data_IF_768901855688
#
_entry.id   IF_768901855688
#
_cell.length_a   1.000
_cell.length_b   1.000
_cell.length_c   1.000
_cell.angle_alpha   90.00
_cell.angle_beta   90.00
_cell.angle_gamma   90.00
#
_symmetry.space_group_name_H-M   'P 1'
#
loop_
_entity.id
_entity.type
_entity.pdbx_description
1 polymer ?
#
# COMPACT_ATOMS: atom_id res chain seq x y z
N UNK A 1 8.86 -5.47 17.98
CA UNK A 1 7.71 -5.94 18.49
C UNK A 1 7.38 -5.30 16.60
N UNK A 2 6.92 -4.12 16.91
CA UNK A 2 6.53 -3.71 15.55
C UNK A 2 7.64 -3.58 14.97
N UNK A 3 8.53 -3.54 14.74
CA UNK A 3 9.91 -3.56 13.77
C UNK A 3 10.38 -4.27 13.28
N UNK A 4 10.07 -5.94 14.41
CA UNK A 4 10.46 -7.21 13.61
C UNK A 4 9.53 -7.52 12.66
N UNK A 5 8.17 -7.00 12.88
CA UNK A 5 7.43 -7.81 11.50
C UNK A 5 7.42 -6.71 10.09
N UNK A 6 8.02 -5.72 9.99
CA UNK A 6 8.44 -5.51 9.24
C UNK A 6 9.43 -5.83 8.61
N UNK A 7 10.72 -6.09 9.62
CA UNK A 7 12.15 -6.61 9.50
C UNK A 7 11.42 -8.24 8.39
N UNK A 8 10.54 -8.87 8.54
CA UNK A 8 10.16 -9.84 7.40
C UNK A 8 10.14 -9.11 5.86
N UNK A 9 9.55 -7.94 5.48
CA UNK A 9 9.82 -8.02 4.44
C UNK A 9 11.38 -7.03 3.67
N UNK A 10 12.29 -6.86 4.42
CA UNK A 10 13.67 -6.72 4.23
C UNK A 10 14.27 -7.73 3.78
N UNK A 11 13.78 -9.29 4.16
CA UNK A 11 14.48 -10.39 4.57
C UNK A 11 14.07 -11.45 3.49
N UNK A 12 12.67 -11.15 3.01
CA UNK A 12 11.54 -12.32 1.46
C UNK A 12 12.03 -11.37 0.97
N UNK A 13 11.39 -12.45 -0.01
CA UNK A 13 11.12 -11.73 -1.63
C UNK A 13 9.41 -11.40 -0.88
N UNK A 14 9.01 -10.45 -1.53
CA UNK A 14 7.81 -9.82 -1.40
C UNK A 14 6.77 -9.90 -2.46
N UNK A 15 5.76 -10.33 -2.23
CA UNK A 15 4.80 -9.98 -3.35
C UNK A 15 3.56 -8.88 -2.75
N UNK A 16 3.54 -7.58 -3.63
CA UNK A 16 2.21 -6.73 -3.06
C UNK A 16 1.24 -7.28 -3.70
N UNK A 17 0.26 -7.16 -2.42
CA UNK A 17 -1.50 -7.88 -3.08
C UNK A 17 -2.46 -6.85 -3.08
N UNK A 18 -2.71 -6.04 -3.72
CA UNK A 18 -3.34 -4.14 -3.86
C UNK A 18 -5.00 -4.70 -4.42
N UNK A 19 -5.56 -4.24 -3.12
CA UNK A 19 -7.20 -4.44 -3.50
C UNK A 19 -8.06 -3.44 -4.75
N UNK A 20 -7.24 -2.38 -5.05
CA UNK A 20 -7.62 -2.12 -6.09
C UNK A 20 -6.47 -0.82 -6.93
N UNK A 21 -6.60 0.10 -7.89
CA UNK A 21 -6.33 0.38 -9.22
C UNK A 21 -5.44 1.85 -8.47
N UNK A 22 -5.50 2.58 -6.81
CA UNK A 22 -4.61 3.12 -6.33
C UNK A 22 -4.35 2.91 -5.73
N UNK A 23 -4.21 1.87 -4.76
CA UNK A 23 -3.18 1.25 -3.93
C UNK A 23 -2.10 0.57 -5.13
N UNK A 24 -2.65 0.10 -6.05
CA UNK A 24 -1.36 -0.10 -7.22
C UNK A 24 -0.26 0.77 -7.49
N UNK A 25 -1.32 2.15 -7.94
CA UNK A 25 -0.45 3.33 -8.21
C UNK A 25 0.36 3.87 -7.17
N UNK A 26 -0.16 3.66 -6.14
CA UNK A 26 1.29 3.91 -4.95
C UNK A 26 2.31 3.01 -4.56
N UNK A 27 1.68 1.99 -5.16
CA UNK A 27 2.97 0.96 -4.77
C UNK A 27 4.00 0.75 -6.28
N UNK A 28 3.04 1.02 -7.45
CA UNK A 28 3.93 1.16 -8.35
C UNK A 28 5.14 2.68 -8.40
N UNK A 29 4.11 4.15 -7.79
CA UNK A 29 5.20 4.98 -7.79
C UNK A 29 6.20 4.97 -6.31
N UNK A 30 6.12 4.38 -5.28
CA UNK A 30 7.14 4.21 -4.33
C UNK A 30 8.10 2.94 -5.24
N UNK A 31 7.82 2.15 -5.84
CA UNK A 31 8.73 1.11 -6.25
C UNK A 31 9.91 1.33 -7.44
N UNK A 32 9.03 2.60 -8.74
CA UNK A 32 9.99 3.15 -9.20
C UNK A 32 10.88 3.53 -8.84
N UNK A 33 10.58 4.54 -7.88
CA UNK A 33 11.52 5.87 -7.01
C UNK A 33 12.42 5.03 -5.90
N UNK A 34 12.46 3.52 -5.10
CA UNK A 34 13.02 2.74 -4.60
C UNK A 34 12.87 3.98 -2.95
N UNK A 35 11.52 3.93 -2.98
CA UNK A 35 11.10 4.06 -1.80
C UNK A 35 10.38 3.76 -0.74
N UNK A 36 10.57 2.29 -0.90
CA UNK A 36 9.98 1.02 -0.05
C UNK A 36 11.19 0.51 0.67
N UNK A 37 10.81 0.63 1.94
CA UNK A 37 11.61 -0.26 3.27
C UNK A 37 12.10 -1.66 2.40
N UNK A 38 11.43 -2.43 1.49
CA UNK A 38 11.84 -3.63 0.67
C UNK A 38 13.12 -3.44 -0.86
N UNK A 39 13.79 -3.81 -0.30
CA UNK A 39 14.98 -3.98 -1.32
C UNK A 39 14.06 -4.28 -3.14
N UNK A 40 14.56 -3.53 -3.88
CA UNK A 40 14.04 -3.62 -5.42
C UNK A 40 14.36 -5.23 -5.55
N UNK A 41 15.22 -5.60 -5.88
CA UNK A 41 15.74 -6.63 -6.30
C UNK A 41 14.49 -8.29 -5.58
N UNK A 42 14.05 -7.93 -4.58
CA UNK A 42 13.19 -8.82 -3.57
C UNK A 42 11.84 -8.64 -4.12
N UNK A 43 11.23 -7.67 -4.55
CA UNK A 43 9.89 -7.21 -4.95
C UNK A 43 9.60 -8.22 -6.27
N UNK A 44 8.40 -9.02 -5.61
CA UNK A 44 8.33 -10.15 -6.93
C UNK A 44 6.94 -9.17 -8.04
N UNK A 45 7.21 -9.57 -9.41
CA UNK A 45 6.19 -9.03 -10.57
C UNK A 45 5.02 -9.85 -10.42
N UNK A 46 4.44 -9.06 -11.14
CA UNK A 46 3.14 -9.71 -11.62
C UNK A 46 3.36 -10.95 -12.57
N UNK A 47 2.94 -12.06 -12.59
CA UNK A 47 3.11 -12.37 -13.63
C UNK A 47 2.50 -12.96 -15.09
N UNK A 48 1.85 -12.21 -15.21
CA UNK A 48 1.51 -11.16 -16.61
C UNK A 48 2.15 -10.51 -16.91
N UNK A 49 2.90 -9.56 -16.08
CA UNK A 49 3.43 -7.98 -16.60
C UNK A 49 4.29 -7.52 -15.64
N UNK A 50 5.47 -8.04 -16.55
CA UNK A 50 6.93 -8.00 -15.62
C UNK A 50 7.48 -6.84 -14.90
N UNK A 51 6.71 -5.55 -15.58
CA UNK A 51 6.97 -3.83 -15.24
C UNK A 51 6.11 -3.88 -13.76
N UNK A 52 5.26 -4.58 -13.68
CA UNK A 52 4.18 -4.64 -11.94
C UNK A 52 4.92 -4.73 -11.26
N UNK A 53 5.27 -4.07 -10.28
CA UNK A 53 5.36 -4.22 -9.02
C UNK A 53 4.13 -5.43 -7.67
N UNK A 54 3.05 -5.47 -8.33
CA UNK A 54 2.01 -5.67 -7.15
C UNK A 54 1.40 -6.68 -8.44
N UNK A 55 0.22 -7.59 -7.96
CA UNK A 55 -0.74 -8.40 -8.27
C UNK A 55 -2.14 -7.46 -7.63
N UNK A 56 -3.43 -8.07 -8.76
CA UNK A 56 -4.73 -7.27 -8.13
C UNK A 56 -5.18 -8.40 -7.62
N UNK A 57 -4.85 -10.09 -7.15
CA UNK A 57 -5.20 -11.09 -6.88
C UNK A 57 -5.04 -10.86 -5.03
N UNK A 58 -6.14 -11.23 -4.65
CA UNK A 58 -7.00 -11.08 -3.62
C UNK A 58 -7.38 -11.79 -3.20
N UNK A 59 -7.42 -13.26 -3.92
CA UNK A 59 -7.75 -14.69 -2.45
C UNK A 59 -6.29 -15.60 -2.87
N UNK A 60 -6.20 -16.25 -1.40
CA UNK A 60 -4.97 -17.09 -1.24
C UNK A 60 -4.75 -17.88 -1.99
N UNK A 61 -6.16 -18.69 -3.00
CA UNK A 61 -5.78 -19.93 -3.68
C UNK A 61 -5.26 -19.34 -4.77
N UNK A 62 -5.88 -18.26 -5.63
CA UNK A 62 -5.41 -17.62 -6.52
C UNK A 62 -3.91 -17.27 -6.52
N UNK A 63 -3.58 -16.73 -5.54
CA UNK A 63 -1.83 -15.97 -4.95
C UNK A 63 -1.43 -17.43 -5.30
N UNK A 64 -1.45 -18.58 -4.29
CA UNK A 64 -0.89 -19.61 -4.43
C UNK A 64 -0.80 -20.78 -5.37
N UNK A 65 -1.91 -20.44 -6.21
CA UNK A 65 -1.79 -21.11 -8.11
C UNK A 65 -0.83 -20.50 -8.39
N UNK A 66 -1.01 -19.46 -8.55
CA UNK A 66 0.16 -18.29 -9.59
C UNK A 66 1.29 -18.27 -8.67
N UNK A 67 2.13 -18.10 -8.01
CA UNK A 67 3.46 -17.51 -7.36
C UNK A 67 4.07 -18.98 -6.25
N UNK A 68 3.73 -19.96 -5.69
CA UNK A 68 3.65 -20.86 -4.55
C UNK A 68 4.56 -21.91 -5.79
N UNK A 69 4.39 -21.75 -6.94
CA UNK A 69 5.53 -22.81 -7.66
C UNK A 69 7.18 -22.17 -7.98
N UNK A 70 7.16 -21.13 -7.49
CA UNK A 70 8.61 -20.66 -7.64
C UNK A 70 9.38 -20.66 -5.90
N UNK A 71 10.51 -21.15 -6.07
CA UNK A 71 11.08 -21.21 -4.88
C UNK A 71 12.04 -19.68 -4.31
N UNK A 72 11.22 -19.06 -3.45
CA UNK A 72 12.11 -17.90 -3.16
C UNK A 72 12.89 -18.11 -2.20
N UNK A 73 12.94 -18.95 -1.45
CA UNK A 73 14.21 -19.38 -0.95
C UNK A 73 15.72 -19.12 -1.17
N UNK A 74 16.09 -18.41 -2.09
CA UNK A 74 17.22 -18.28 -2.88
C UNK A 74 17.76 -17.14 -2.11
N UNK A 75 19.21 -16.71 -2.73
CA UNK A 75 19.93 -15.24 -2.80
C UNK A 75 20.02 -14.91 -0.74
N UNK A 76 19.90 -15.69 -0.73
CA UNK A 76 19.69 -15.14 0.95
C UNK A 76 18.62 -14.81 1.52
N UNK A 77 17.59 -14.91 0.55
CA UNK A 77 16.09 -14.55 0.81
C UNK A 77 15.65 -15.91 2.10
N UNK A 78 14.89 -15.53 3.02
CA UNK A 78 14.21 -16.11 3.86
C UNK A 78 12.81 -17.09 3.50
N UNK A 79 12.34 -17.08 2.02
CA UNK A 79 11.27 -17.24 1.22
C UNK A 79 10.53 -16.10 0.97
N UNK A 80 9.05 -16.55 0.83
CA UNK A 80 8.18 -15.17 0.01
C UNK A 80 7.50 -14.85 1.36
N UNK A 81 7.13 -13.25 1.77
CA UNK A 81 6.13 -12.57 1.90
C UNK A 81 4.84 -12.06 1.29
N UNK A 82 3.58 -11.92 1.44
CA UNK A 82 2.79 -11.20 1.02
C UNK A 82 2.62 -9.80 1.54
N UNK A 83 2.77 -8.86 0.89
CA UNK A 83 2.67 -7.57 1.41
C UNK A 83 1.17 -7.21 1.19
N UNK A 84 0.15 -7.03 1.98
CA UNK A 84 -1.78 -6.88 1.47
C UNK A 84 -1.58 -5.09 1.58
N UNK A 85 -2.16 -4.85 0.50
CA UNK A 85 -2.33 -2.94 0.72
C UNK A 85 -3.84 -3.21 0.26
N UNK A 86 -4.45 -3.05 1.53
CA UNK A 86 -6.14 -3.16 1.66
C UNK A 86 -6.88 -1.97 2.27
N UNK A 87 -8.03 -1.92 1.80
CA UNK A 87 -8.82 -1.01 2.98
C UNK A 87 -9.43 -1.88 4.17
N UNK A 88 -10.06 -0.79 5.00
CA UNK A 88 -10.27 -1.06 6.50
C UNK A 88 -11.12 -2.14 6.95
N UNK A 89 -11.99 -2.57 5.64
CA UNK A 89 -12.77 -3.66 5.75
C UNK A 89 -12.39 -4.83 4.82
N UNK A 90 -11.32 -4.97 4.27
CA UNK A 90 -11.01 -6.53 3.63
C UNK A 90 -11.03 -7.71 5.05
N UNK A 91 -11.68 -8.92 4.34
CA UNK A 91 -11.58 -10.13 5.17
C UNK A 91 -10.19 -10.24 5.89
N UNK A 92 -10.21 -11.24 6.71
CA UNK A 92 -8.97 -11.77 7.21
C UNK A 92 -8.72 -12.75 6.16
N UNK A 93 -7.31 -12.71 5.58
CA UNK A 93 -6.42 -13.42 4.81
C UNK A 93 -5.92 -14.74 5.43
N UNK A 94 -6.38 -16.16 5.08
CA UNK A 94 -5.55 -17.39 5.64
C UNK A 94 -5.31 -18.32 4.20
N UNK A 95 -3.83 -18.16 4.38
CA UNK A 95 -3.32 -19.14 3.55
C UNK A 95 -3.58 -20.43 3.95
N UNK A 96 -4.19 -21.32 3.01
CA UNK A 96 -4.21 -22.99 3.90
C UNK A 96 -2.97 -23.42 4.23
N UNK A 97 -2.66 -24.09 5.74
CA UNK A 97 -1.67 -24.83 6.13
C UNK A 97 -0.79 -25.07 4.90
N UNK A 98 -1.39 -26.04 4.10
CA UNK A 98 -0.47 -27.14 3.99
C UNK A 98 0.17 -26.58 2.08
N UNK A 99 -0.44 -24.86 1.92
CA UNK A 99 0.36 -23.97 0.84
C UNK A 99 1.20 -23.28 1.81
N UNK A 100 1.10 -23.07 2.86
CA UNK A 100 1.92 -21.66 3.83
C UNK A 100 3.18 -21.48 3.03
N UNK A 101 4.09 -23.22 3.45
CA UNK A 101 5.50 -22.88 2.94
C UNK A 101 6.26 -21.93 3.74
N UNK A 102 5.74 -21.57 5.13
CA UNK A 102 7.00 -20.91 5.53
C UNK A 102 6.42 -18.97 5.32
N UNK A 103 5.26 -18.97 3.75
CA UNK A 103 4.96 -17.37 3.60
C UNK A 103 4.60 -16.94 5.41
N UNK A 104 5.02 -15.61 4.85
CA UNK A 104 4.18 -14.46 6.16
C UNK A 104 3.56 -13.30 5.44
N UNK A 105 2.50 -13.11 5.91
CA UNK A 105 1.08 -12.48 5.50
C UNK A 105 1.21 -10.82 6.65
N UNK A 106 1.49 -9.60 5.79
CA UNK A 106 0.95 -8.29 6.22
C UNK A 106 0.54 -7.59 5.60
N UNK A 107 0.04 -7.11 6.33
CA UNK A 107 -1.29 -6.07 5.98
C UNK A 107 -1.28 -5.05 5.99
N UNK A 108 -1.53 -3.75 5.20
CA UNK A 108 -1.15 -2.40 5.04
C UNK A 108 -2.72 -1.71 4.80
N UNK A 109 -3.34 -1.40 5.72
CA UNK A 109 -4.74 -0.54 6.21
C UNK A 109 -4.84 0.14 5.27
N UNK A 110 -5.21 0.93 4.30
CA UNK A 110 -5.40 2.22 3.97
C UNK A 110 -7.01 2.76 4.35
N UNK A 111 -7.45 2.64 5.86
CA UNK A 111 -8.21 3.51 6.21
C UNK A 111 -8.44 4.63 6.24
N UNK A 112 -9.62 5.16 6.03
CA UNK A 112 -11.12 4.87 5.95
C UNK A 112 -10.33 4.82 4.21
N UNK A 113 -9.89 5.35 3.36
CA UNK A 113 -10.02 4.68 2.66
C UNK A 113 -8.59 4.99 1.61
N UNK A 114 -8.07 4.77 0.72
CA UNK A 114 -6.77 5.05 0.26
C UNK A 114 -7.09 6.74 -0.63
N UNK A 115 -7.63 7.30 -1.06
CA UNK A 115 -8.12 8.58 -1.60
C UNK A 115 -8.27 9.96 -0.36
N UNK A 116 -7.91 9.47 0.85
CA UNK A 116 -7.44 10.22 1.80
C UNK A 116 -6.25 10.55 1.99
N UNK A 117 -4.92 9.80 0.71
CA UNK A 117 -3.80 10.67 0.19
C UNK A 117 -3.83 11.65 -0.57
N UNK A 118 -5.35 12.00 -1.30
CA UNK A 118 -5.51 12.71 -2.34
C UNK A 118 -5.82 13.79 -1.04
N UNK A 119 -7.22 13.88 0.03
CA UNK A 119 -7.50 15.03 0.62
C UNK A 119 -6.33 15.67 1.27
N UNK A 120 -5.11 15.42 1.38
CA UNK A 120 -4.14 15.51 2.36
C UNK A 120 -3.39 15.89 1.26
N UNK A 121 -2.86 15.83 0.09
CA UNK A 121 -2.34 16.48 -0.97
C UNK A 121 -2.78 17.75 -1.63
N UNK A 122 -4.35 17.79 -1.56
CA UNK A 122 -4.89 19.03 -2.11
C UNK A 122 -5.25 19.72 -0.54
N UNK A 123 -4.39 19.88 0.62
CA UNK A 123 -4.72 20.43 1.47
C UNK A 123 -6.41 20.35 2.49
N UNK A 124 -6.54 19.59 1.95
CA UNK A 124 -8.33 19.22 1.99
C UNK A 124 -8.43 19.01 3.10
N UNK A 125 -7.97 18.35 4.40
CA UNK A 125 -7.87 17.49 5.56
C UNK A 125 -9.03 18.52 6.50
N UNK A 126 -8.61 19.91 6.80
CA UNK A 126 -9.16 20.17 7.22
C UNK A 126 -10.69 20.84 7.51
N UNK A 127 -11.13 20.85 6.04
CA UNK A 127 -12.43 20.32 5.20
C UNK A 127 -13.14 19.37 5.63
N UNK A 128 -12.53 18.21 4.74
CA UNK A 128 -12.44 16.49 5.11
C UNK A 128 -13.24 16.38 6.69
N UNK A 129 -12.34 17.21 7.33
CA UNK A 129 -12.57 16.82 8.50
C UNK A 129 -14.12 17.20 9.43
N UNK A 130 -14.63 18.47 8.93
CA UNK A 130 -15.77 18.92 8.91
C UNK A 130 -16.72 18.34 8.33
N UNK A 131 -16.57 18.10 7.30
CA UNK A 131 -18.06 17.31 6.68
C UNK A 131 -17.81 15.99 6.75
N UNK A 132 -17.20 15.75 7.34
CA UNK A 132 -17.24 13.77 7.74
C UNK A 132 -17.95 13.86 9.19
N UNK A 133 -17.30 14.95 10.55
CA UNK A 133 -18.09 15.22 11.32
C UNK A 133 -19.61 15.47 11.40
N UNK A 134 -20.29 16.33 10.04
CA UNK A 134 -21.29 16.40 10.17
C UNK A 134 -22.39 15.48 9.63
N UNK A 135 -21.76 14.57 8.25
CA UNK A 135 -22.23 13.31 7.85
C UNK A 135 -21.46 12.43 8.08
N UNK A 136 -21.64 11.47 8.96
CA UNK A 136 -20.61 10.27 9.78
C UNK A 136 -20.31 9.17 8.35
N UNK A 137 -21.50 9.70 7.35
CA UNK A 137 -21.37 8.10 6.36
C UNK A 137 -20.51 8.83 4.78
N UNK A 138 -20.01 9.82 4.93
CA UNK A 138 -19.54 10.63 3.82
C UNK A 138 -17.98 9.83 3.87
N UNK A 139 -17.90 8.98 2.84
CA UNK A 139 -16.66 8.59 2.29
C UNK A 139 -15.32 9.44 1.62
N UNK A 140 -14.32 8.91 1.63
CA UNK A 140 -13.28 9.79 1.37
C UNK A 140 -13.19 10.50 -0.21
N UNK A 141 -13.73 9.01 -0.76
CA UNK A 141 -13.84 8.73 -2.06
C UNK A 141 -14.87 10.04 -2.82
N UNK A 142 -15.79 9.56 -1.85
CA UNK A 142 -17.29 10.68 -2.14
C UNK A 142 -16.99 12.02 -2.13
N UNK A 143 -15.91 12.31 -1.16
CA UNK A 143 -15.73 13.78 -0.84
C UNK A 143 -14.67 14.47 -1.54
N UNK A 144 -13.81 13.48 -1.94
CA UNK A 144 -12.98 13.86 -3.19
C UNK A 144 -13.78 13.99 -5.06
N UNK A 145 -14.97 13.33 -4.83
CA UNK A 145 -15.91 13.47 -6.12
C UNK A 145 -16.21 14.85 -6.15
N UNK A 146 -16.98 15.02 -4.85
CA UNK A 146 -17.91 16.11 -4.69
C UNK A 146 -17.77 18.14 -4.16
N UNK A 147 -16.37 17.76 -3.48
CA UNK A 147 -15.84 18.56 -2.97
C UNK A 147 -14.98 19.28 -3.33
N UNK A 148 -14.09 18.16 -4.25
CA UNK A 148 -12.75 18.14 -4.38
C UNK A 148 -13.08 18.39 -6.27
N UNK A 149 -14.06 18.11 -6.60
CA UNK A 149 -13.95 17.86 -8.34
C UNK A 149 -13.00 16.73 -8.53
N UNK A 150 -13.18 15.71 -8.03
CA UNK A 150 -11.67 15.01 -8.51
C UNK A 150 -12.86 13.41 -8.80
N UNK A 151 -14.01 13.53 -9.81
CA UNK A 151 -14.68 12.43 -10.85
C UNK A 151 -13.84 11.52 -10.83
N UNK A 152 -12.39 11.63 -11.30
CA UNK A 152 -11.43 10.48 -11.74
C UNK A 152 -10.43 10.09 -11.08
N UNK A 153 -10.65 10.47 -9.58
CA UNK A 153 -9.78 10.15 -8.79
C UNK A 153 -9.76 8.35 -8.17
N UNK A 154 -10.09 7.95 -9.36
CA UNK A 154 -10.11 6.11 -9.37
C UNK A 154 -9.59 5.59 -10.69
N UNK A 155 -9.23 6.58 -11.63
CA UNK A 155 -8.77 6.48 -12.84
C UNK A 155 -7.86 6.37 -12.40
N UNK A 156 -6.65 5.05 -13.44
CA UNK A 156 -4.99 4.98 -13.52
C UNK A 156 -4.62 5.91 -14.01
N UNK A 157 -5.08 7.14 -15.41
CA UNK A 157 -4.19 8.18 -15.59
C UNK A 157 -4.25 9.17 -14.72
N UNK A 158 -5.31 9.32 -13.62
CA UNK A 158 -5.42 10.69 -13.08
C UNK A 158 -4.31 10.37 -11.85
N UNK A 159 -4.43 8.89 -10.88
CA UNK A 159 -3.83 8.72 -10.20
C UNK A 159 -2.27 8.89 -11.04
N UNK A 160 -2.06 8.21 -11.62
CA UNK A 160 -0.18 8.63 -12.37
C UNK A 160 -0.07 9.54 -12.69
N UNK A 161 -0.69 11.02 -12.81
CA UNK A 161 -0.36 11.70 -13.33
C UNK A 161 -0.13 12.96 -11.51
N UNK A 162 -1.20 12.68 -11.05
CA UNK A 162 -1.63 13.02 -9.38
C UNK A 162 -0.22 12.53 -8.45
N UNK A 163 1.06 11.54 -8.68
CA UNK A 163 1.53 10.84 -8.17
C UNK A 163 2.78 11.11 -8.83
N UNK A 164 2.91 11.66 -10.02
CA UNK A 164 4.34 11.73 -10.59
C UNK A 164 5.19 12.19 -10.05
N UNK A 165 5.15 13.13 -8.95
CA UNK A 165 6.00 13.79 -8.08
C UNK A 165 5.88 12.40 -6.83
N UNK A 166 6.69 11.85 -6.97
CA UNK A 166 7.22 10.90 -5.57
C UNK A 166 7.50 11.48 -4.35
N UNK A 167 7.66 12.55 -4.02
CA UNK A 167 7.60 13.91 -2.94
C UNK A 167 6.33 14.05 -2.19
N UNK A 168 5.48 14.34 -3.29
CA UNK A 168 4.32 14.62 -2.70
C UNK A 168 3.71 13.35 -2.05
N UNK A 169 3.48 12.18 -3.11
CA UNK A 169 3.10 10.77 -2.31
C UNK A 169 3.17 10.57 -0.94
N UNK A 170 4.92 10.73 -0.94
CA UNK A 170 5.68 10.61 0.81
C UNK A 170 5.32 11.65 1.43
N UNK A 171 4.83 13.03 1.39
CA UNK A 171 4.17 13.42 2.03
C UNK A 171 2.78 13.02 2.54
N UNK A 172 1.84 12.62 1.92
CA UNK A 172 0.96 12.52 2.32
C UNK A 172 0.43 11.18 2.57
N UNK A 173 1.50 10.27 2.66
CA UNK A 173 1.54 8.83 3.08
C UNK A 173 1.59 9.54 5.05
N UNK A 174 2.75 10.73 4.91
CA UNK A 174 3.00 11.03 6.07
C UNK A 174 2.39 11.80 7.15
N UNK A 175 1.59 12.65 6.22
CA UNK A 175 0.46 12.98 6.61
C UNK A 175 -0.94 12.41 7.47
N UNK A 176 -1.11 11.62 6.48
CA UNK A 176 -2.60 10.74 6.97
C UNK A 176 -2.06 10.15 7.90
N UNK A 177 -0.53 9.50 7.74
CA UNK A 177 -0.02 8.72 9.38
C UNK A 177 -0.20 9.58 10.46
N UNK A 178 0.04 10.60 10.42
CA UNK A 178 0.02 11.64 11.43
C UNK A 178 -1.50 11.34 12.62
N UNK A 179 -2.64 11.63 11.66
CA UNK A 179 -3.82 11.38 12.15
C UNK A 179 -4.73 10.64 12.20
N UNK A 180 -4.17 9.27 11.49
CA UNK A 180 -4.72 7.93 11.60
C UNK A 180 -4.94 7.39 12.17
N UNK A 181 -5.87 7.02 13.26
CA UNK A 181 -5.84 5.89 14.03
C UNK A 181 -5.61 4.24 14.03
N UNK A 182 -4.31 3.91 14.75
CA UNK A 182 -3.88 3.19 14.43
C UNK A 182 -4.59 1.70 15.29
N UNK A 183 -4.73 0.34 14.51
CA UNK A 183 -5.37 -0.47 15.77
C UNK A 183 -3.79 -1.18 16.09
N UNK A 184 -3.85 -1.70 17.42
CA UNK A 184 -2.57 -2.48 17.93
C UNK A 184 -2.40 -3.64 16.61
N UNK A 185 -1.79 -3.96 16.23
CA UNK A 185 -0.74 -4.82 15.10
C UNK A 185 -1.28 -4.50 13.61
N UNK A 186 -1.50 -3.52 13.38
CA UNK A 186 -2.04 -2.63 11.75
C UNK A 186 -0.82 -1.86 11.42
N UNK A 187 -0.58 -2.28 10.57
CA UNK A 187 0.30 -1.15 9.62
C UNK A 187 -0.10 -0.33 8.57
N UNK A 188 0.35 1.07 8.78
CA UNK A 188 -0.61 1.85 7.43
C UNK A 188 0.89 1.92 6.54
N UNK A 189 0.44 2.08 5.42
CA UNK A 189 1.71 3.11 4.06
C UNK A 189 2.35 3.33 4.27
N UNK A 190 2.84 4.40 5.81
CA UNK A 190 4.27 5.01 6.35
C UNK A 190 5.14 4.13 6.41
N UNK A 191 4.41 2.66 7.49
CA UNK A 191 5.55 1.73 7.53
C UNK A 191 5.40 0.88 6.79
N UNK A 192 5.71 0.71 5.84
CA UNK A 192 6.20 0.81 4.50
C UNK A 192 7.36 1.18 3.71
N UNK A 193 8.01 2.40 4.19
CA UNK A 193 8.79 3.71 3.56
C UNK A 193 9.90 3.84 4.11
N UNK A 194 11.23 3.52 3.18
CA UNK A 194 12.30 3.40 3.40
C UNK A 194 12.40 4.39 4.37
N UNK A 195 13.99 4.42 4.93
CA UNK A 195 14.45 5.68 5.34
C UNK A 195 14.95 6.72 4.67
N UNK A 196 15.30 6.48 3.64
CA UNK A 196 15.08 7.82 2.44
C UNK A 196 14.45 8.21 1.96
N UNK A 197 12.78 7.77 2.31
CA UNK A 197 11.81 8.15 2.32
C UNK A 197 11.29 9.11 3.14
N UNK A 198 11.56 8.85 4.40
CA UNK A 198 11.25 9.48 5.16
C UNK A 198 11.91 10.59 5.70
N UNK A 199 13.31 10.64 5.45
CA UNK A 199 14.11 11.76 6.08
C UNK A 199 15.18 12.34 4.92
N UNK A 200 14.85 12.16 3.63
CA UNK A 200 15.32 12.54 2.43
C UNK A 200 14.35 13.80 1.54
N UNK A 201 13.20 14.00 2.07
CA UNK A 201 12.29 14.73 1.48
C UNK A 201 12.06 15.89 2.43
N UNK A 202 13.46 17.08 2.20
CA UNK A 202 13.26 18.10 2.49
C UNK A 202 12.28 18.93 2.17
N UNK A 203 11.22 19.55 2.73
CA UNK A 203 10.35 19.98 1.97
C UNK A 203 11.31 21.21 1.59
N UNK A 204 11.43 21.46 0.36
CA UNK A 204 12.10 23.06 -0.38
C UNK A 204 10.56 23.16 -0.79
#
# INVERSE_FOLDING_TARGET
MANEEIGVLKRRYVLFSCEGTAEGVVIQTLYDNDLMVVPRSRVVMDAVWDDRPYTRLRKASAIAGQYFGVDYAVDGAEGLAIARIVDSRAPKFELPRRQQNGTEVVSFVTRPEIEMLLIHAEGAYKTWLSASKKNRQLKPSDFCKQQLGLSDAKEMGFLKEHWADPDKLVWAIREHARCAKRQPGEYLLVDLLSERALWGCSIR
#
